data_IF_951233920465
#
_entry.id   IF_951233920465
#
_cell.length_a   1.000
_cell.length_b   1.000
_cell.length_c   1.000
_cell.angle_alpha   90.00
_cell.angle_beta   90.00
_cell.angle_gamma   90.00
#
_symmetry.space_group_name_H-M   'P 1'
#
loop_
_entity.id
_entity.type
_entity.pdbx_description
1 polymer ?
#
# COMPACT_ATOMS: atom_id res chain seq x y z
N UNK A 1 -26.26 18.87 -12.57
CA UNK A 1 -26.19 17.58 -12.81
C UNK A 1 -25.39 17.41 -13.08
N UNK A 2 -24.25 17.13 -11.48
CA UNK A 2 -23.60 16.33 -11.17
C UNK A 2 -22.98 14.88 -12.23
N UNK A 3 -22.50 14.77 -13.13
CA UNK A 3 -22.15 13.68 -13.71
C UNK A 3 -21.62 12.47 -12.80
N UNK A 4 -22.43 11.49 -12.54
CA UNK A 4 -22.43 10.46 -11.49
C UNK A 4 -20.82 10.19 -11.26
N UNK A 5 -19.86 10.37 -9.78
CA UNK A 5 -18.07 10.32 -10.32
C UNK A 5 -18.05 9.41 -9.92
N UNK A 6 -18.57 7.97 -10.10
CA UNK A 6 -18.16 6.80 -9.91
C UNK A 6 -18.08 6.11 -8.30
N UNK A 7 -18.44 5.90 -7.60
CA UNK A 7 -18.04 5.55 -6.26
C UNK A 7 -16.94 4.64 -5.70
N UNK A 8 -15.71 5.30 -5.10
CA UNK A 8 -14.63 4.26 -4.92
C UNK A 8 -14.65 4.52 -3.36
N UNK A 9 -14.65 2.79 -2.76
CA UNK A 9 -14.23 2.63 -1.06
C UNK A 9 -13.49 2.67 -0.95
N UNK A 10 -12.82 3.39 0.37
CA UNK A 10 -11.68 3.09 0.83
C UNK A 10 -12.06 2.23 2.72
N UNK A 11 -11.65 1.42 2.50
CA UNK A 11 -11.65 0.83 3.97
C UNK A 11 -10.46 1.89 4.46
N UNK A 12 -10.85 1.88 6.13
CA UNK A 12 -9.85 2.78 6.65
C UNK A 12 -9.78 2.69 7.86
N UNK A 13 -8.14 1.85 8.49
CA UNK A 13 -7.98 2.34 10.06
C UNK A 13 -7.52 2.83 10.20
N UNK A 14 -6.94 3.35 11.74
CA UNK A 14 -7.36 4.65 12.29
C UNK A 14 -5.27 4.40 12.66
N UNK A 15 -5.77 3.78 13.67
CA UNK A 15 -3.97 3.30 14.45
C UNK A 15 -3.10 3.11 13.45
N UNK A 16 -2.09 3.42 13.57
CA UNK A 16 -1.05 3.02 12.54
C UNK A 16 -1.17 3.78 11.30
N UNK A 17 -2.32 4.46 10.97
CA UNK A 17 -2.85 5.03 9.44
C UNK A 17 -2.76 6.47 9.95
N UNK A 18 -3.95 6.95 10.64
CA UNK A 18 -3.82 8.76 11.18
C UNK A 18 -3.30 9.22 11.31
N UNK A 19 -2.51 8.42 12.55
CA UNK A 19 -1.83 8.59 14.00
C UNK A 19 -0.58 7.41 13.67
N UNK A 20 0.60 7.23 14.24
CA UNK A 20 1.16 6.34 14.54
C UNK A 20 0.50 5.27 15.98
N UNK A 21 0.53 4.00 15.63
CA UNK A 21 -0.15 2.84 16.48
C UNK A 21 0.24 3.44 17.94
N UNK A 22 1.93 3.57 18.10
CA UNK A 22 1.99 3.64 19.80
C UNK A 22 1.61 5.16 19.86
N UNK A 23 1.30 5.38 20.91
CA UNK A 23 0.26 6.43 21.35
C UNK A 23 1.76 7.27 21.76
N UNK A 24 2.01 8.14 21.00
CA UNK A 24 2.54 9.43 21.54
C UNK A 24 2.33 10.63 22.22
N UNK A 25 2.26 11.33 23.86
CA UNK A 25 1.76 12.25 24.31
C UNK A 25 1.75 13.84 23.32
N UNK A 26 2.92 13.60 22.18
CA UNK A 26 3.37 14.83 21.77
C UNK A 26 2.63 14.56 20.30
N UNK A 27 2.46 13.60 19.76
CA UNK A 27 1.73 13.63 19.06
C UNK A 27 -0.28 13.33 19.28
N UNK A 28 -0.96 14.14 18.08
CA UNK A 28 -2.02 14.47 18.38
C UNK A 28 -2.43 12.61 17.76
N UNK A 29 -3.69 12.37 18.13
CA UNK A 29 -4.49 11.96 17.02
C UNK A 29 -4.69 12.14 16.00
N UNK A 30 -5.30 11.74 14.83
CA UNK A 30 -5.41 11.79 13.64
C UNK A 30 -4.44 13.16 12.91
N UNK A 31 -3.26 12.69 13.30
CA UNK A 31 -1.92 13.87 12.51
C UNK A 31 -1.91 13.51 11.40
N UNK A 32 -2.49 13.03 10.55
CA UNK A 32 -2.59 12.47 9.06
C UNK A 32 -3.53 12.97 8.03
N UNK A 33 -4.75 13.18 8.90
CA UNK A 33 -5.78 14.04 8.23
C UNK A 33 -5.83 15.11 7.19
N UNK A 34 -4.80 15.46 6.85
CA UNK A 34 -3.87 16.34 5.89
C UNK A 34 -3.88 15.78 4.42
N UNK A 35 -2.92 14.49 5.04
CA UNK A 35 -2.58 13.25 4.20
C UNK A 35 -3.81 13.14 3.48
N UNK A 36 -4.66 12.47 3.91
CA UNK A 36 -6.03 11.67 4.17
C UNK A 36 -7.35 12.84 2.86
N UNK A 37 -7.31 14.48 3.41
CA UNK A 37 -7.70 15.28 2.71
C UNK A 37 -7.40 14.94 1.62
N UNK A 38 -6.27 15.19 0.94
CA UNK A 38 -5.12 15.38 -0.17
C UNK A 38 -5.81 14.07 -1.25
N UNK A 39 -5.78 12.77 -0.84
CA UNK A 39 -5.97 12.11 -1.18
C UNK A 39 -7.71 12.11 -1.41
N UNK A 40 -8.30 12.69 -0.85
CA UNK A 40 -10.01 12.40 -1.04
C UNK A 40 -10.09 13.99 -1.95
N UNK A 41 -9.04 14.85 -2.08
CA UNK A 41 -9.19 15.86 -3.09
C UNK A 41 -9.13 15.23 -4.55
N UNK A 42 -7.84 14.08 -4.60
CA UNK A 42 -7.40 13.58 -5.63
C UNK A 42 -8.37 12.64 -6.71
N UNK A 43 -9.22 12.14 -5.40
CA UNK A 43 -10.24 11.19 -5.22
C UNK A 43 -12.00 11.62 -5.16
N UNK A 44 -12.46 12.67 -5.59
CA UNK A 44 -14.17 12.61 -5.47
C UNK A 44 -14.78 12.43 -5.31
N UNK A 45 -14.89 11.41 -5.72
CA UNK A 45 -15.97 9.40 -5.94
C UNK A 45 -15.30 9.02 -4.51
N UNK A 46 -14.12 9.15 -3.89
CA UNK A 46 -13.95 8.37 -2.55
C UNK A 46 -14.90 8.71 -1.39
N UNK A 47 -15.36 7.31 -1.15
CA UNK A 47 -15.87 7.17 -0.21
C UNK A 47 -15.46 6.48 1.49
N UNK A 48 -15.47 6.73 2.60
CA UNK A 48 -15.05 6.08 3.58
C UNK A 48 -16.00 4.52 4.18
N UNK A 49 -15.46 3.69 4.92
CA UNK A 49 -15.90 3.02 5.50
C UNK A 49 -15.01 2.64 6.50
N UNK A 50 -15.43 2.69 7.64
CA UNK A 50 -14.45 2.77 8.59
C UNK A 50 -13.99 1.14 8.99
N UNK A 51 -12.84 0.81 9.26
CA UNK A 51 -12.45 -0.38 9.32
C UNK A 51 -11.54 -0.94 10.78
N UNK A 52 -11.54 0.63 11.66
CA UNK A 52 -10.83 0.52 12.48
C UNK A 52 -11.49 -0.46 13.96
N UNK A 53 -10.27 -0.72 14.22
CA UNK A 53 -10.89 -1.89 16.29
C UNK A 53 -11.83 -0.33 16.76
N UNK A 54 -11.53 0.80 16.47
CA UNK A 54 -12.42 2.19 17.20
C UNK A 54 -13.66 1.69 16.77
N UNK A 55 -14.89 0.83 15.59
CA UNK A 55 -15.81 0.88 15.23
C UNK A 55 -16.41 0.14 16.28
N UNK A 56 -15.74 -0.91 17.61
CA UNK A 56 -16.51 -2.09 18.13
C UNK A 56 -17.40 -1.04 19.25
N UNK A 57 -16.93 0.02 19.89
CA UNK A 57 -17.31 0.50 20.50
C UNK A 57 -17.75 1.90 20.58
N UNK A 58 -17.97 2.15 19.18
CA UNK A 58 -18.44 3.16 18.96
C UNK A 58 -19.56 3.55 17.72
N UNK A 59 -20.18 4.11 17.98
CA UNK A 59 -21.38 4.60 16.88
C UNK A 59 -21.09 4.71 15.79
N UNK A 60 -21.30 4.49 14.23
CA UNK A 60 -20.76 5.16 13.02
C UNK A 60 -21.29 7.10 13.73
N UNK A 61 -22.72 7.54 14.19
CA UNK A 61 -22.36 9.27 14.23
C UNK A 61 -21.01 9.47 15.43
N UNK A 62 -20.97 8.86 16.20
CA UNK A 62 -19.82 9.03 16.85
C UNK A 62 -18.08 8.94 16.25
N UNK A 63 -18.33 7.61 15.28
CA UNK A 63 -17.04 7.94 14.31
C UNK A 63 -17.11 8.75 13.84
N UNK A 64 -17.84 9.73 12.86
CA UNK A 64 -17.95 10.59 12.14
C UNK A 64 -18.09 11.96 12.41
N UNK A 65 -18.19 12.01 13.97
CA UNK A 65 -17.44 13.61 14.58
C UNK A 65 -16.51 13.74 14.69
N UNK A 66 -15.16 12.28 14.72
CA UNK A 66 -13.75 12.32 14.67
C UNK A 66 -12.82 13.07 13.59
N UNK A 67 -14.20 13.11 12.87
CA UNK A 67 -13.61 13.96 11.29
C UNK A 67 -13.66 15.51 11.39
N UNK A 68 -13.14 15.90 10.18
CA UNK A 68 -13.36 17.57 10.09
C UNK A 68 -14.57 16.95 8.97
N UNK A 69 -14.74 18.18 8.67
CA UNK A 69 -16.17 18.38 7.67
C UNK A 69 -16.04 17.77 6.12
N UNK A 70 -14.92 18.33 5.84
CA UNK A 70 -14.47 17.92 4.81
C UNK A 70 -14.27 16.32 4.50
N UNK A 71 -13.88 15.66 5.20
CA UNK A 71 -14.12 14.07 5.37
C UNK A 71 -15.26 13.35 5.80
N UNK A 72 -16.10 14.00 6.99
CA UNK A 72 -16.70 13.58 7.70
C UNK A 72 -18.45 12.76 6.99
N UNK A 73 -18.42 13.92 5.38
CA UNK A 73 -19.68 13.72 4.83
C UNK A 73 -19.03 12.75 3.38
N UNK A 74 -18.14 12.25 3.94
CA UNK A 74 -18.18 10.91 2.63
C UNK A 74 -17.54 9.55 3.63
N UNK A 75 -17.63 9.56 5.16
CA UNK A 75 -17.86 8.55 5.93
C UNK A 75 -19.53 8.04 6.06
N UNK A 76 -19.09 6.89 5.00
CA UNK A 76 -20.87 6.29 4.87
C UNK A 76 -20.94 5.29 5.53
N UNK A 77 -20.11 4.38 6.15
CA UNK A 77 -20.06 3.22 7.22
C UNK A 77 -19.14 2.96 7.75
N UNK A 78 -19.08 1.64 8.09
CA UNK A 78 -18.44 0.42 8.78
C UNK A 78 -18.33 -0.78 8.77
N UNK A 79 -17.17 -1.01 8.87
CA UNK A 79 -17.10 -2.86 8.88
C UNK A 79 -18.28 -3.71 10.15
N UNK A 80 -18.67 -4.69 9.46
CA UNK A 80 -19.22 -5.53 10.64
C UNK A 80 -18.06 -5.90 11.69
N UNK A 81 -18.31 -5.55 13.47
CA UNK A 81 -17.46 -6.57 14.07
C UNK A 81 -17.43 -7.68 14.22
N UNK A 82 -18.09 -8.72 13.68
CA UNK A 82 -18.34 -10.08 13.38
C UNK A 82 -18.53 -10.63 11.99
N UNK A 83 -17.95 -11.07 11.14
CA UNK A 83 -18.29 -11.92 10.12
C UNK A 83 -18.59 -13.36 10.60
N UNK A 84 -19.88 -13.89 10.35
CA UNK A 84 -19.60 -15.31 10.91
C UNK A 84 -19.18 -16.14 9.49
N UNK A 85 -17.84 -16.88 9.91
CA UNK A 85 -17.03 -17.87 9.10
C UNK A 85 -17.69 -18.64 7.76
N UNK A 86 -18.64 -19.11 8.02
CA UNK A 86 -19.38 -20.01 6.96
C UNK A 86 -19.77 -18.85 6.19
N UNK A 87 -19.78 -17.70 6.10
CA UNK A 87 -20.43 -16.79 5.28
C UNK A 87 -18.59 -15.88 4.18
N UNK A 88 -17.88 -16.41 4.82
CA UNK A 88 -16.71 -16.26 4.03
C UNK A 88 -15.85 -17.64 3.50
N UNK A 89 -15.33 -17.11 2.46
CA UNK A 89 -14.36 -18.18 1.52
C UNK A 89 -13.31 -18.80 3.04
N UNK A 90 -12.79 -19.83 2.68
CA UNK A 90 -12.08 -20.84 3.92
C UNK A 90 -10.79 -19.74 3.70
N UNK A 91 -10.39 -19.58 2.44
CA UNK A 91 -9.13 -18.36 2.44
C UNK A 91 -8.89 -17.39 3.03
N UNK A 92 -9.66 -16.85 3.74
CA UNK A 92 -10.49 -15.67 4.72
C UNK A 92 -10.43 -15.66 6.12
N UNK A 93 -10.65 -16.91 6.44
CA UNK A 93 -10.77 -17.44 7.65
C UNK A 93 -9.30 -16.75 8.45
N UNK A 94 -8.30 -16.85 8.08
CA UNK A 94 -7.48 -16.06 8.76
C UNK A 94 -6.55 -14.58 8.60
N UNK A 95 -8.04 -13.82 8.06
CA UNK A 95 -7.38 -12.94 6.99
C UNK A 95 -8.79 -11.62 8.01
N UNK A 96 -8.75 -11.70 8.89
CA UNK A 96 -10.41 -10.80 9.03
C UNK A 96 -10.69 -9.79 8.83
N UNK A 97 -9.93 -8.81 8.71
CA UNK A 97 -10.05 -7.79 7.97
C UNK A 97 -10.34 -7.32 6.17
N UNK A 98 -9.80 -8.76 5.50
CA UNK A 98 -10.20 -8.43 4.59
C UNK A 98 -11.97 -9.30 4.51
N UNK A 99 -11.66 -10.13 4.75
CA UNK A 99 -13.00 -10.54 5.18
C UNK A 99 -14.11 -9.55 5.48
N UNK A 100 -13.82 -8.94 6.47
CA UNK A 100 -15.35 -7.48 6.75
C UNK A 100 -14.95 -6.58 5.63
N UNK A 101 -14.10 -6.15 5.22
CA UNK A 101 -14.22 -5.78 3.89
C UNK A 101 -14.97 -6.42 2.69
N UNK A 102 -14.32 -7.36 2.15
CA UNK A 102 -15.31 -8.22 1.28
C UNK A 102 -16.97 -8.53 2.05
N UNK A 103 -17.23 -8.79 3.10
CA UNK A 103 -18.10 -8.99 3.54
C UNK A 103 -19.33 -7.72 3.71
N UNK A 104 -18.39 -6.68 3.68
CA UNK A 104 -19.39 -4.96 3.75
C UNK A 104 -19.55 -4.73 2.12
N UNK A 105 -18.47 -4.52 0.96
CA UNK A 105 -18.76 -4.91 -0.48
C UNK A 105 -19.24 -5.86 -1.31
N UNK A 106 -19.82 -6.61 -0.45
CA UNK A 106 -20.90 -7.84 -1.07
C UNK A 106 -22.15 -7.14 -0.41
N UNK A 107 -22.46 -6.81 0.82
CA UNK A 107 -23.86 -6.37 1.40
C UNK A 107 -24.31 -5.33 1.34
N UNK A 108 -23.43 -4.25 1.59
CA UNK A 108 -23.53 -2.91 1.33
C UNK A 108 -23.40 -2.05 0.31
N UNK A 109 -22.22 -2.44 -0.53
CA UNK A 109 -21.98 -1.45 -1.61
C UNK A 109 -23.14 -0.59 -2.58
N UNK A 110 -24.24 -1.88 -2.73
CA UNK A 110 -25.00 -1.16 -3.52
C UNK A 110 -26.24 -0.22 -3.32
N UNK A 111 -25.81 -0.04 -1.52
CA UNK A 111 -26.73 1.25 -1.13
C UNK A 111 -26.05 2.19 -1.34
N UNK A 112 -24.84 2.17 -1.69
CA UNK A 112 -23.89 3.64 -2.19
C UNK A 112 -23.50 4.03 -3.82
N UNK A 113 -24.28 2.89 -4.54
CA UNK A 113 -24.29 3.06 -6.18
C UNK A 113 -22.95 2.16 -6.45
N UNK A 114 -21.97 1.10 -5.58
CA UNK A 114 -21.28 0.80 -6.14
C UNK A 114 -21.55 -1.02 -6.02
N UNK A 115 -21.50 -1.95 -7.39
CA UNK A 115 -22.55 -2.74 -7.78
C UNK A 115 -21.65 -3.96 -6.53
N UNK A 116 -22.39 -4.87 -6.03
CA UNK A 116 -21.79 -5.87 -5.17
C UNK A 116 -20.78 -6.99 -5.79
N UNK A 117 -19.69 -7.17 -5.41
CA UNK A 117 -18.57 -8.10 -5.34
C UNK A 117 -17.85 -7.25 -6.68
N UNK A 118 -17.60 -5.70 -6.87
CA UNK A 118 -17.15 -5.06 -7.79
C UNK A 118 -15.34 -4.85 -7.08
N UNK A 119 -14.66 -4.47 -7.82
CA UNK A 119 -13.48 -4.38 -6.90
C UNK A 119 -12.90 -3.24 -6.79
N UNK A 120 -14.33 -1.98 -7.27
CA UNK A 120 -13.83 -0.41 -7.21
C UNK A 120 -13.59 -0.38 -5.30
N UNK A 121 -12.91 -0.88 -4.32
CA UNK A 121 -12.30 -0.38 -3.15
C UNK A 121 -10.57 -0.67 -2.82
N UNK A 122 -10.37 -0.06 -2.11
CA UNK A 122 -8.86 0.04 -1.43
C UNK A 122 -9.28 -0.74 0.35
N UNK A 123 -8.04 -1.00 0.89
CA UNK A 123 -7.96 -0.63 2.59
C UNK A 123 -6.22 0.05 2.67
N UNK A 124 -6.43 0.91 3.70
CA UNK A 124 -5.63 1.89 3.80
C UNK A 124 -5.39 1.01 5.61
N UNK A 125 -4.06 0.55 5.57
CA UNK A 125 -3.88 -0.54 6.78
C UNK A 125 -2.81 -0.99 7.34
N UNK A 126 -2.11 -0.38 8.57
CA UNK A 126 -0.71 -1.03 8.92
C UNK A 126 -0.28 -2.51 9.41
N UNK A 127 -1.42 -3.87 9.68
CA UNK A 127 -1.65 -4.74 10.27
C UNK A 127 -1.08 -5.99 8.62
N UNK A 128 -0.43 -6.06 8.35
CA UNK A 128 -0.38 -6.70 7.14
C UNK A 128 -0.74 -8.06 7.34
N UNK A 129 -0.95 -8.85 8.39
CA UNK A 129 -1.23 -9.97 8.69
C UNK A 129 -2.82 -10.50 8.89
N UNK A 130 -3.58 -9.00 9.05
CA UNK A 130 -5.18 -9.06 8.86
C UNK A 130 -5.56 -9.35 6.86
N UNK A 131 -4.98 -9.32 6.26
CA UNK A 131 -4.98 -9.33 5.02
C UNK A 131 -4.53 -10.83 4.30
N UNK A 132 -5.27 -11.09 3.26
CA UNK A 132 -4.12 -12.26 2.78
C UNK A 132 -2.55 -11.66 2.16
N UNK A 133 -1.73 -12.57 1.67
CA UNK A 133 -0.52 -12.31 1.55
C UNK A 133 -0.64 -12.07 -0.03
N UNK A 134 0.11 -10.60 -0.19
CA UNK A 134 0.10 -9.77 -1.43
C UNK A 134 -1.48 -9.48 -2.20
N UNK A 135 -1.95 -9.38 -0.72
CA UNK A 135 -3.74 -8.27 -1.34
C UNK A 135 -3.35 -7.25 -2.01
N UNK A 136 -4.09 -7.65 -3.17
CA UNK A 136 -4.10 -6.24 -4.63
C UNK A 136 -4.91 -5.15 -3.65
N UNK A 137 -6.13 -5.31 -2.84
CA UNK A 137 -6.51 -3.88 -2.54
C UNK A 137 -5.88 -3.22 -0.95
N UNK A 138 -5.10 -4.12 -0.24
CA UNK A 138 -4.54 -3.17 0.67
C UNK A 138 -3.21 -2.11 0.48
N UNK A 139 -3.17 -0.88 0.31
CA UNK A 139 -1.80 0.01 1.05
C UNK A 139 -1.19 -0.51 2.03
N UNK A 140 -0.07 -0.92 2.15
CA UNK A 140 0.29 -0.85 4.06
C UNK A 140 0.79 0.05 4.11
N UNK A 141 0.47 1.04 5.50
CA UNK A 141 1.36 1.81 6.00
C UNK A 141 2.28 1.21 7.04
N UNK A 142 3.89 2.31 7.66
CA UNK A 142 4.09 1.65 8.47
C UNK A 142 3.81 2.32 9.63
N UNK A 143 3.42 1.29 10.27
CA UNK A 143 2.65 2.06 11.77
C UNK A 143 3.06 3.17 13.19
N UNK A 144 4.35 2.93 12.57
CA UNK A 144 5.02 4.59 13.42
C UNK A 144 5.21 5.45 12.98
N UNK A 145 4.64 5.69 11.59
CA UNK A 145 4.67 6.48 11.10
C UNK A 145 3.18 7.00 10.92
N UNK A 146 2.40 6.32 10.48
CA UNK A 146 1.26 6.63 9.84
C UNK A 146 0.98 7.07 7.91
N UNK A 147 -0.02 7.39 7.76
CA UNK A 147 0.21 7.63 6.38
C UNK A 147 1.15 8.69 5.43
N UNK A 148 1.78 8.23 4.46
CA UNK A 148 2.64 9.67 4.31
C UNK A 148 2.78 9.88 2.73
N UNK A 149 2.65 10.86 2.26
CA UNK A 149 2.51 11.01 0.52
C UNK A 149 3.11 10.29 -0.08
N UNK A 150 3.37 9.32 -0.27
CA UNK A 150 4.28 8.30 -0.97
C UNK A 150 3.31 7.41 -1.04
N UNK A 151 2.44 6.73 0.03
CA UNK A 151 1.79 6.07 -0.14
C UNK A 151 0.33 6.49 -0.08
N UNK A 152 -0.02 7.68 -0.29
CA UNK A 152 -1.14 8.68 -0.70
C UNK A 152 -1.26 8.39 -2.13
N UNK A 153 0.35 8.55 -2.91
CA UNK A 153 0.03 8.63 -4.64
C UNK A 153 0.47 6.63 -5.27
N UNK A 154 0.69 6.20 -4.21
CA UNK A 154 0.04 4.31 -4.53
C UNK A 154 -0.92 4.28 -4.20
N UNK A 155 -1.67 4.61 -3.34
CA UNK A 155 -3.34 4.36 -3.54
C UNK A 155 -3.52 5.02 -4.53
N UNK A 156 -3.53 6.37 -4.96
CA UNK A 156 -4.21 6.85 -6.26
C UNK A 156 -3.98 6.17 -7.45
N UNK A 157 -2.77 5.63 -7.86
CA UNK A 157 -2.16 5.13 -8.82
C UNK A 157 -3.27 3.36 -9.01
N UNK A 158 -3.17 2.71 -7.64
CA UNK A 158 -3.82 1.26 -7.66
C UNK A 158 -4.89 1.62 -7.67
N UNK A 159 -5.90 3.02 -7.37
CA UNK A 159 -7.30 3.02 -7.05
C UNK A 159 -7.94 3.46 -8.58
N UNK A 160 -7.02 3.99 -9.23
CA UNK A 160 -7.16 3.97 -10.78
C UNK A 160 -7.36 2.87 -11.91
N UNK A 161 -6.51 2.09 -11.07
CA UNK A 161 -6.18 0.40 -11.60
C UNK A 161 -7.74 -0.28 -11.51
N UNK A 162 -8.33 -0.20 -10.29
CA UNK A 162 -9.75 -0.60 -9.75
C UNK A 162 -11.01 0.86 -9.76
N UNK A 163 -10.57 0.99 -11.25
CA UNK A 163 -12.12 2.28 -11.02
C UNK A 163 -12.14 3.13 -11.06
N UNK A 164 -11.41 4.04 -9.54
CA UNK A 164 -11.64 5.22 -9.31
C UNK A 164 -11.00 6.34 -10.26
N UNK A 165 -11.68 7.48 -10.43
CA UNK A 165 -11.52 8.31 -11.00
C UNK A 165 -10.42 9.53 -10.40
N UNK A 166 -9.02 9.48 -10.28
CA UNK A 166 -8.52 10.72 -9.87
C UNK A 166 -8.27 12.06 -10.45
N UNK A 167 -8.37 13.32 -10.24
CA UNK A 167 -8.28 14.34 -10.85
C UNK A 167 -6.30 14.47 -10.49
N UNK A 168 -5.72 14.99 -11.79
CA UNK A 168 -4.45 15.27 -11.91
C UNK A 168 -4.25 16.11 -11.69
N UNK A 169 -2.85 16.66 -10.72
CA UNK A 169 -2.60 17.84 -9.95
C UNK A 169 -2.97 18.29 -11.41
N UNK A 170 -3.62 20.09 -10.73
CA UNK A 170 -3.90 21.14 -11.50
C UNK A 170 -1.97 21.44 -11.82
N UNK A 171 -1.52 21.89 -13.41
CA UNK A 171 -0.29 22.13 -13.72
C UNK A 171 -0.49 23.57 -13.30
N UNK A 172 -0.35 24.02 -11.95
CA UNK A 172 0.13 25.48 -11.60
C UNK A 172 0.92 25.86 -13.21
N UNK A 173 1.05 26.85 -13.58
CA UNK A 173 1.77 27.53 -14.41
C UNK A 173 3.21 27.88 -14.01
N UNK A 174 4.12 26.58 -14.40
CA UNK A 174 5.50 26.69 -14.76
C UNK A 174 6.01 28.02 -15.05
N UNK A 175 6.94 28.83 -15.22
CA UNK A 175 7.26 29.88 -16.73
C UNK A 175 7.92 28.80 -17.80
N UNK A 176 7.54 28.88 -19.00
CA UNK A 176 7.78 28.41 -20.42
C UNK A 176 9.41 27.96 -20.38
N UNK A 177 9.77 26.48 -20.25
CA UNK A 177 10.78 25.77 -19.98
C UNK A 177 10.83 25.35 -21.87
N UNK A 178 11.54 26.22 -22.77
CA UNK A 178 11.71 26.31 -24.30
C UNK A 178 11.89 24.95 -24.42
N UNK A 179 11.29 23.88 -25.49
CA UNK A 179 11.69 22.78 -25.69
C UNK A 179 13.26 22.66 -26.04
N UNK A 180 13.92 21.90 -24.66
CA UNK A 180 14.84 20.68 -25.88
C UNK A 180 13.96 19.16 -25.21
N UNK A 181 14.07 18.74 -26.07
CA UNK A 181 14.18 17.14 -26.27
C UNK A 181 14.78 16.85 -24.66
N UNK A 182 14.04 16.40 -23.94
CA UNK A 182 14.55 15.59 -22.42
C UNK A 182 14.87 13.97 -23.25
N UNK A 183 15.97 13.88 -23.42
CA UNK A 183 17.19 13.13 -23.55
C UNK A 183 17.01 12.18 -21.88
N UNK A 184 16.14 10.72 -21.96
CA UNK A 184 16.25 10.49 -20.62
C UNK A 184 17.21 9.50 -20.45
N UNK A 185 18.28 10.64 -19.55
CA UNK A 185 19.27 9.88 -18.75
C UNK A 185 19.01 10.05 -17.29
N UNK A 186 19.34 8.96 -16.73
CA UNK A 186 18.83 8.58 -15.31
C UNK A 186 19.73 9.64 -14.90
N UNK A 187 19.38 9.84 -13.57
CA UNK A 187 20.46 11.23 -12.30
C UNK A 187 21.30 10.66 -12.29
N UNK A 188 22.47 11.77 -12.50
CA UNK A 188 23.69 11.25 -12.64
C UNK A 188 24.33 10.59 -10.90
N UNK A 189 24.32 9.51 -10.58
CA UNK A 189 24.84 8.98 -9.21
C UNK A 189 23.97 7.85 -8.76
N UNK A 190 22.91 7.47 -9.94
CA UNK A 190 22.28 6.24 -9.44
C UNK A 190 22.77 4.69 -10.06
N UNK A 191 22.42 4.02 -9.55
CA UNK A 191 23.23 2.57 -10.05
C UNK A 191 22.11 1.53 -9.38
N UNK A 192 21.81 0.62 -10.10
CA UNK A 192 20.98 -0.43 -9.58
C UNK A 192 22.00 -1.12 -8.54
N UNK A 193 20.95 -1.55 -7.63
CA UNK A 193 21.47 -2.42 -6.18
C UNK A 193 20.44 -3.85 -6.31
N UNK A 194 21.04 -4.96 -5.57
CA UNK A 194 20.23 -5.64 -5.43
C UNK A 194 20.59 -5.98 -3.94
N UNK A 195 19.13 -6.08 -3.12
CA UNK A 195 19.83 -6.72 -1.62
C UNK A 195 18.79 -7.79 -1.91
N UNK A 196 18.92 -9.19 -1.01
CA UNK A 196 18.94 -10.16 -0.82
C UNK A 196 18.75 -10.63 0.13
N UNK A 197 17.77 -11.33 1.06
CA UNK A 197 18.15 -12.80 2.12
C UNK A 197 17.27 -14.02 2.11
N UNK A 198 17.82 -14.64 3.08
CA UNK A 198 17.82 -16.46 3.14
C UNK A 198 17.02 -16.04 4.53
N UNK A 199 16.07 -16.44 4.42
CA UNK A 199 15.75 -16.00 6.11
C UNK A 199 15.07 -17.64 6.61
N UNK A 200 15.42 -18.07 7.87
CA UNK A 200 14.71 -19.76 8.70
C UNK A 200 14.12 -19.01 9.53
N UNK A 201 12.65 -19.19 9.75
CA UNK A 201 12.18 -19.06 10.86
C UNK A 201 12.49 -20.30 11.55
N UNK A 202 12.28 -20.64 13.08
CA UNK A 202 13.04 -21.50 13.76
C UNK A 202 12.39 -22.91 13.85
N UNK A 203 12.09 -23.88 12.78
CA UNK A 203 11.53 -24.88 12.32
C UNK A 203 10.38 -25.16 11.66
N UNK A 204 9.70 -24.20 10.84
CA UNK A 204 8.87 -24.05 10.24
C UNK A 204 8.17 -23.67 8.78
N UNK A 205 9.52 -22.56 8.44
CA UNK A 205 9.34 -22.42 7.00
C UNK A 205 10.79 -21.66 6.99
N UNK A 206 11.29 -21.43 5.63
CA UNK A 206 12.12 -20.77 4.66
C UNK A 206 11.82 -19.51 3.85
N UNK A 207 12.41 -18.33 3.93
CA UNK A 207 11.69 -17.21 3.07
C UNK A 207 13.14 -16.50 2.27
N UNK A 208 12.81 -16.48 0.75
CA UNK A 208 13.91 -15.48 0.21
C UNK A 208 13.05 -14.30 -0.39
N UNK A 209 14.19 -13.62 -0.29
CA UNK A 209 13.64 -12.35 -0.38
C UNK A 209 14.75 -11.41 -1.25
N UNK A 210 14.75 -10.40 -2.47
CA UNK A 210 15.36 -10.11 -3.25
C UNK A 210 14.24 -8.42 -3.33
N UNK A 211 15.05 -7.51 -3.64
CA UNK A 211 15.34 -6.45 -4.17
C UNK A 211 16.18 -5.46 -4.53
N UNK A 212 15.44 -5.43 -5.99
CA UNK A 212 16.60 -4.63 -6.88
C UNK A 212 15.86 -2.95 -7.32
N UNK A 213 16.77 -2.36 -7.28
CA UNK A 213 16.45 -0.82 -7.41
C UNK A 213 17.38 0.25 -7.62
N UNK A 214 17.60 1.23 -8.18
CA UNK A 214 18.46 1.89 -8.01
C UNK A 214 18.76 2.56 -6.57
N UNK A 215 19.83 2.93 -6.19
CA UNK A 215 20.24 3.50 -4.99
C UNK A 215 21.31 4.39 -5.17
N UNK A 216 22.29 5.05 -4.77
CA UNK A 216 22.89 6.20 -4.86
C UNK A 216 24.13 5.43 -3.96
N UNK A 217 23.51 4.50 -2.97
CA UNK A 217 24.47 3.70 -2.18
C UNK A 217 24.28 2.62 -1.29
N UNK A 218 24.66 1.81 -0.56
CA UNK A 218 24.52 0.58 -0.16
C UNK A 218 23.14 0.73 1.23
N UNK A 219 24.05 1.94 1.82
CA UNK A 219 22.45 2.50 2.83
C UNK A 219 21.41 2.60 2.46
N UNK A 220 21.13 3.02 1.86
CA UNK A 220 19.98 3.66 0.47
C UNK A 220 18.97 2.04 0.01
N UNK A 221 20.39 1.31 -0.10
CA UNK A 221 19.49 0.21 -0.86
C UNK A 221 18.88 -1.03 -0.14
N UNK A 222 19.74 -0.29 1.15
CA UNK A 222 19.27 -1.44 2.14
C UNK A 222 17.90 -0.97 3.11
N UNK A 223 17.96 0.22 3.14
CA UNK A 223 16.67 0.92 3.25
C UNK A 223 15.18 0.97 2.51
N UNK A 224 15.51 1.11 1.64
CA UNK A 224 14.76 0.71 0.31
C UNK A 224 13.94 -0.92 0.24
N UNK A 225 14.98 -2.07 0.79
CA UNK A 225 14.76 -3.07 0.86
C UNK A 225 13.76 -3.29 2.14
N UNK A 226 14.40 -2.77 3.35
CA UNK A 226 13.77 -2.74 4.39
C UNK A 226 12.11 -2.16 4.75
N UNK A 227 11.87 -1.51 3.85
CA UNK A 227 10.54 -0.60 3.37
C UNK A 227 10.16 -1.34 2.52
N UNK A 228 10.60 -2.70 1.12
CA UNK A 228 9.97 -3.37 1.08
C UNK A 228 9.05 -4.63 1.58
N UNK A 229 9.99 -5.08 2.48
CA UNK A 229 9.76 -6.52 3.24
C UNK A 229 9.37 -6.14 5.09
N UNK A 230 10.53 -5.84 5.62
CA UNK A 230 10.75 -5.34 6.92
C UNK A 230 12.04 -5.32 7.58
N UNK A 231 11.88 -4.43 8.28
CA UNK A 231 13.70 -4.05 8.54
C UNK A 231 14.12 -5.38 9.28
N UNK A 232 13.16 -5.72 9.53
CA UNK A 232 13.73 -7.19 10.52
C UNK A 232 14.64 -8.08 9.65
N UNK A 233 14.00 -8.23 8.40
CA UNK A 233 14.82 -9.12 7.19
C UNK A 233 16.51 -8.15 6.98
N UNK A 234 16.74 -7.70 7.01
CA UNK A 234 18.01 -7.06 7.22
C UNK A 234 19.32 -7.65 7.74
N UNK A 235 18.72 -8.52 8.84
CA UNK A 235 19.51 -8.99 9.89
C UNK A 235 19.88 -10.49 8.91
N UNK A 236 21.39 -10.34 8.30
CA UNK A 236 22.01 -11.52 7.14
C UNK A 236 21.47 -11.24 5.93
N UNK A 237 21.26 -10.35 5.42
CA UNK A 237 20.91 -9.72 3.96
C UNK A 237 22.03 -9.22 3.61
N UNK A 238 22.19 -10.07 2.56
CA UNK A 238 23.48 -9.58 1.33
C UNK A 238 22.83 -7.89 0.65
N UNK A 239 24.07 -7.60 0.39
CA UNK A 239 23.54 -6.21 -0.73
C UNK A 239 24.89 -6.61 -1.66
N UNK A 240 24.55 -5.84 -2.73
CA UNK A 240 25.57 -5.72 -3.95
C UNK A 240 25.40 -5.11 -4.80
N UNK A 241 25.91 -3.74 -5.48
CA UNK A 241 25.59 -2.74 -7.09
C UNK A 241 25.62 -3.98 -7.90
N UNK A 242 24.59 -3.56 -8.73
CA UNK A 242 24.22 -4.43 -10.16
C UNK A 242 23.20 -5.54 -9.27
N UNK A 243 22.68 -5.93 -10.65
CA UNK A 243 21.76 -7.20 -10.49
C UNK A 243 22.73 -8.53 -10.77
N UNK A 244 22.71 -8.71 -9.03
CA UNK A 244 23.60 -9.99 -8.50
C UNK A 244 22.61 -11.15 -9.30
N UNK A 245 23.43 -12.16 -9.49
CA UNK A 245 23.21 -13.90 -9.56
C UNK A 245 24.12 -14.74 -8.29
N UNK A 246 22.93 -15.03 -7.77
CA UNK A 246 23.44 -16.36 -6.08
C UNK A 246 21.99 -16.78 -6.32
N UNK A 247 22.25 -17.92 -5.34
CA UNK A 247 21.13 -18.89 -5.12
C UNK A 247 20.12 -18.45 -4.69
N UNK A 248 19.51 -17.18 -3.86
CA UNK A 248 18.24 -16.51 -3.53
C UNK A 248 17.93 -15.93 -4.74
N UNK A 249 18.55 -15.14 -5.66
CA UNK A 249 17.87 -14.50 -6.52
C UNK A 249 17.93 -15.12 -8.23
N UNK A 250 18.57 -16.66 -8.05
CA UNK A 250 17.78 -17.04 -8.96
C UNK A 250 16.62 -18.68 -8.38
N UNK A 251 16.41 -18.51 -7.36
CA UNK A 251 14.96 -18.70 -6.80
C UNK A 251 14.04 -17.85 -6.88
N UNK A 252 14.54 -16.48 -7.14
CA UNK A 252 12.98 -15.40 -7.18
C UNK A 252 12.95 -14.81 -8.54
N UNK A 253 14.25 -14.67 -9.54
CA UNK A 253 13.62 -14.55 -10.78
C UNK A 253 14.45 -15.46 -12.10
N UNK A 254 13.83 -15.24 -12.88
CA UNK A 254 14.72 -16.30 -14.23
C UNK A 254 15.93 -15.57 -14.46
N UNK A 255 16.75 -16.34 -15.60
CA UNK A 255 17.74 -15.47 -16.00
C UNK A 255 17.46 -14.40 -17.17
N UNK A 256 16.50 -14.45 -17.96
CA UNK A 256 16.04 -14.17 -18.76
C UNK A 256 15.51 -12.19 -18.35
N UNK A 257 14.76 -12.36 -17.05
CA UNK A 257 14.41 -11.46 -16.14
C UNK A 257 15.93 -10.75 -15.35
N UNK A 258 16.82 -11.14 -15.19
CA UNK A 258 18.16 -10.75 -14.67
C UNK A 258 18.32 -10.02 -15.34
N UNK A 259 19.12 -10.66 -16.69
CA UNK A 259 19.52 -9.80 -17.91
C UNK A 259 18.32 -8.74 -18.93
N UNK A 260 17.47 -8.63 -18.74
CA UNK A 260 16.60 -7.46 -18.61
C UNK A 260 16.20 -6.61 -18.15
N UNK A 261 16.57 -6.72 -16.23
CA UNK A 261 16.71 -5.77 -15.67
C UNK A 261 17.75 -5.33 -15.90
N UNK A 262 19.19 -6.01 -15.96
CA UNK A 262 20.23 -5.14 -16.20
C UNK A 262 20.46 -4.53 -16.80
N UNK A 263 19.49 -4.41 -18.51
CA UNK A 263 19.77 -3.58 -19.40
C UNK A 263 19.28 -2.69 -19.46
N UNK A 264 18.47 -1.97 -17.84
CA UNK A 264 17.92 -1.05 -17.66
C UNK A 264 18.75 -0.25 -16.38
N UNK A 265 19.98 -0.49 -16.31
CA UNK A 265 20.77 0.26 -15.60
C UNK A 265 21.00 1.70 -15.61
N UNK A 266 20.95 2.00 -17.20
CA UNK A 266 20.74 3.70 -17.60
C UNK A 266 19.78 4.08 -18.26
N UNK A 267 18.67 3.45 -17.73
CA UNK A 267 17.33 3.77 -18.15
C UNK A 267 16.16 4.10 -16.94
N UNK A 268 15.62 5.41 -17.09
CA UNK A 268 14.28 5.54 -16.08
C UNK A 268 14.78 5.36 -14.83
N UNK A 269 13.66 4.90 -14.26
CA UNK A 269 13.63 4.33 -12.43
C UNK A 269 13.21 2.77 -12.61
N UNK A 270 13.58 1.91 -12.00
CA UNK A 270 13.59 0.32 -12.22
C UNK A 270 13.50 0.39 -10.51
N UNK A 271 12.45 -0.86 -10.32
CA UNK A 271 12.13 -1.40 -9.38
C UNK A 271 12.04 -2.72 -9.38
N UNK A 272 12.32 -4.02 -8.90
CA UNK A 272 11.76 -5.22 -8.87
C UNK A 272 12.00 -5.56 -7.61
N UNK A 273 11.11 -6.18 -6.78
CA UNK A 273 10.44 -6.74 -5.95
C UNK A 273 10.32 -8.33 -5.77
N UNK A 274 10.57 -9.12 -5.35
CA UNK A 274 10.49 -10.56 -4.86
C UNK A 274 10.80 -11.67 -3.56
N UNK A 275 9.36 -12.15 -3.18
CA UNK A 275 9.86 -13.35 -1.97
C UNK A 275 9.02 -14.25 -2.55
N UNK A 276 9.63 -15.46 -1.86
CA UNK A 276 9.46 -16.67 -2.10
C UNK A 276 9.06 -17.11 -0.70
N UNK A 277 7.90 -17.69 -0.07
CA UNK A 277 7.73 -18.14 1.57
C UNK A 277 7.44 -19.72 0.94
N UNK A 278 8.39 -20.83 1.98
CA UNK A 278 8.06 -22.06 1.53
C UNK A 278 7.76 -22.61 2.77
N UNK A 279 6.71 -23.22 3.40
CA UNK A 279 6.49 -23.73 4.32
C UNK A 279 6.96 -25.61 3.98
N UNK A 280 7.55 -25.82 5.24
CA UNK A 280 8.07 -27.22 5.47
C UNK A 280 8.01 -28.29 6.21
N UNK A 281 6.20 -27.74 6.36
CA UNK A 281 5.32 -28.39 6.92
C UNK A 281 4.69 -29.32 6.26
#
# INVERSE_FOLDING_TARGET
MTKDQGHFILFLDFDGVLHPAQLDPERPLFCRMGSLEHLMQRIPGLRIVVSSSWRETRSLKALRELFPASVRNRVIGRTPVQVPVELLPTRLWSYVREAECTAWMRRRSHLVGVPPGSDAWMALDDESWRFSPDCAHLVLTDGRVGLTDEAVEELIGRAAVFGARPIEPRRTGAPHRTNREAEMHGEPGQCLWTVWADYFATGEGRTFFGHISHARNEDEARTQFARAFDPFFLQGAGSSKGVVRNEVTHQLWSEQALKWLESLERRGNVEATSRIHINLS
#
